data_IF_335310646010
#
_entry.id   IF_335310646010
#
_cell.length_a   1.000
_cell.length_b   1.000
_cell.length_c   1.000
_cell.angle_alpha   90.00
_cell.angle_beta   90.00
_cell.angle_gamma   90.00
#
_symmetry.space_group_name_H-M   'P 1'
#
loop_
_entity.id
_entity.type
_entity.pdbx_description
1 polymer ?
#
# COMPACT_ATOMS: atom_id res chain seq x y z
N UNK A 1 -17.21 5.37 -14.26
CA UNK A 1 -15.66 6.40 -14.11
C UNK A 1 -15.26 6.42 -12.30
N UNK A 2 -16.32 6.67 -11.29
CA UNK A 2 -15.69 6.47 -10.32
C UNK A 2 -14.90 5.35 -9.47
N UNK A 3 -16.17 4.08 -9.70
CA UNK A 3 -15.47 2.92 -9.46
C UNK A 3 -14.46 2.32 -9.92
N UNK A 4 -13.77 2.85 -11.15
CA UNK A 4 -12.47 2.53 -12.13
C UNK A 4 -11.71 3.41 -11.32
N UNK A 5 -11.45 4.72 -10.96
CA UNK A 5 -11.16 5.22 -10.11
C UNK A 5 -10.21 5.00 -8.55
N UNK A 6 -11.42 3.97 -8.25
CA UNK A 6 -11.00 3.62 -7.14
C UNK A 6 -10.57 2.37 -6.95
N UNK A 7 -10.77 1.75 -8.04
CA UNK A 7 -10.38 0.18 -8.22
C UNK A 7 -8.54 0.70 -8.32
N UNK A 8 -8.72 1.54 -9.49
CA UNK A 8 -7.14 2.22 -10.16
C UNK A 8 -6.25 2.51 -8.45
N UNK A 9 -7.03 3.56 -7.94
CA UNK A 9 -6.16 4.00 -6.68
C UNK A 9 -5.72 2.72 -5.55
N UNK A 10 -6.50 1.75 -5.34
CA UNK A 10 -6.44 0.90 -4.71
C UNK A 10 -5.24 -0.40 -5.58
N UNK A 11 -5.35 -0.78 -6.51
CA UNK A 11 -4.44 -1.56 -7.08
C UNK A 11 -3.05 -0.73 -7.28
N UNK A 12 -2.71 0.38 -7.77
CA UNK A 12 -1.66 1.34 -7.00
C UNK A 12 -1.14 1.33 -6.00
N UNK A 13 -2.27 1.32 -4.93
CA UNK A 13 -1.72 1.64 -3.41
C UNK A 13 -1.46 -0.12 -3.47
N UNK A 14 -1.55 -1.20 -3.61
CA UNK A 14 -0.96 -2.38 -3.83
C UNK A 14 0.30 -2.79 -4.14
N UNK A 15 0.05 -2.35 -5.41
CA UNK A 15 1.43 -2.40 -6.09
C UNK A 15 2.83 -1.90 -5.56
N UNK A 16 2.73 -0.33 -5.12
CA UNK A 16 3.64 -0.14 -4.22
C UNK A 16 3.47 -0.24 -3.03
N UNK A 17 2.94 -0.95 -2.17
CA UNK A 17 3.08 -1.68 -1.01
C UNK A 17 4.04 -2.97 -1.41
N UNK A 18 3.49 -3.90 -2.29
CA UNK A 18 4.59 -4.90 -3.11
C UNK A 18 6.05 -4.49 -3.76
N UNK A 19 5.66 -3.82 -3.93
CA UNK A 19 7.34 -3.05 -4.46
C UNK A 19 8.08 -2.96 -3.31
N UNK A 20 7.33 -2.06 -2.21
CA UNK A 20 7.96 -1.54 -1.03
C UNK A 20 8.82 -2.87 -0.32
N UNK A 21 7.89 -4.26 -0.24
CA UNK A 21 8.22 -5.18 0.01
C UNK A 21 9.04 -5.95 -0.43
N UNK A 22 9.48 -5.77 -1.72
CA UNK A 22 10.32 -6.88 -2.75
C UNK A 22 12.03 -5.83 -2.68
N UNK A 23 11.61 -4.21 -2.26
CA UNK A 23 12.96 -3.68 -2.24
C UNK A 23 13.73 -4.17 -0.98
N UNK A 24 13.61 -4.59 -0.04
CA UNK A 24 14.70 -5.18 0.90
C UNK A 24 15.07 -7.10 0.56
N UNK A 25 14.48 -7.55 -0.39
CA UNK A 25 14.90 -8.78 -1.40
C UNK A 25 16.17 -8.49 -1.04
N UNK A 26 17.03 -7.54 -2.12
CA UNK A 26 18.63 -8.00 -1.94
C UNK A 26 19.48 -7.36 -0.72
N UNK A 27 18.31 -7.10 0.56
CA UNK A 27 19.29 -6.23 1.31
C UNK A 27 19.68 -7.69 2.06
N UNK A 28 21.22 -7.29 3.06
CA UNK A 28 21.76 -7.80 3.69
C UNK A 28 21.40 -8.72 4.91
N UNK A 29 21.61 -9.86 4.97
CA UNK A 29 20.34 -10.85 6.20
C UNK A 29 20.34 -10.15 7.69
N UNK A 30 21.01 -9.75 8.21
CA UNK A 30 21.02 -8.70 9.36
C UNK A 30 20.13 -7.62 9.76
N UNK A 31 19.50 -6.88 8.21
CA UNK A 31 18.05 -6.38 8.59
C UNK A 31 17.01 -7.17 7.83
N UNK A 32 17.36 -7.97 7.57
CA UNK A 32 16.04 -8.88 7.26
C UNK A 32 15.37 -9.69 8.60
N UNK A 33 16.61 -9.76 9.62
CA UNK A 33 15.92 -10.40 10.58
C UNK A 33 15.25 -9.32 11.62
N UNK A 34 15.03 -7.90 11.67
CA UNK A 34 14.73 -7.08 12.19
C UNK A 34 13.26 -6.60 11.20
N UNK A 35 13.14 -6.41 10.16
CA UNK A 35 12.62 -6.02 9.25
C UNK A 35 11.24 -7.64 8.88
N UNK A 36 11.91 -8.87 8.85
CA UNK A 36 11.00 -10.20 9.20
C UNK A 36 10.05 -10.55 10.55
N UNK A 37 10.65 -9.53 11.34
CA UNK A 37 10.03 -9.92 12.93
C UNK A 37 8.34 -10.04 12.54
N UNK A 38 7.62 -11.05 13.25
CA UNK A 38 6.29 -11.09 13.43
C UNK A 38 5.39 -9.87 13.90
N UNK A 39 5.86 -8.83 14.43
CA UNK A 39 5.49 -7.64 14.62
C UNK A 39 5.37 -6.70 13.43
N UNK A 40 6.33 -6.72 12.93
CA UNK A 40 6.67 -6.20 11.32
C UNK A 40 5.58 -6.86 10.34
N UNK A 41 5.89 -8.04 10.56
CA UNK A 41 4.76 -8.77 9.37
C UNK A 41 3.08 -8.62 9.88
N UNK A 42 2.88 -8.64 10.87
CA UNK A 42 1.55 -7.73 11.08
C UNK A 42 1.28 -6.27 10.97
N UNK A 43 2.21 -5.36 11.58
CA UNK A 43 2.21 -4.26 10.87
C UNK A 43 1.61 -4.49 9.25
N UNK A 44 2.46 -4.83 9.06
CA UNK A 44 2.96 -5.00 7.21
C UNK A 44 1.04 -5.35 6.52
N UNK A 45 0.01 -6.13 7.65
CA UNK A 45 -1.13 -6.54 6.73
C UNK A 45 -1.66 -5.41 7.48
N UNK A 46 -1.51 -5.11 8.15
CA UNK A 46 -2.96 -3.52 8.68
C UNK A 46 -2.33 -2.72 7.91
N UNK A 47 -0.82 -2.45 7.48
CA UNK A 47 -1.41 -1.46 6.55
C UNK A 47 -1.48 -1.54 4.66
N UNK A 48 -1.68 -3.30 4.70
CA UNK A 48 -2.55 -3.32 3.10
C UNK A 48 -3.77 -3.28 3.23
N UNK A 49 -4.87 -3.43 4.81
CA UNK A 49 -5.75 -3.46 5.02
C UNK A 49 -6.02 -1.63 4.74
N UNK A 50 -5.14 -0.79 6.02
CA UNK A 50 -6.01 0.37 5.96
C UNK A 50 -5.87 0.85 4.86
N UNK A 51 -4.03 1.55 4.38
CA UNK A 51 -3.42 2.20 3.41
C UNK A 51 -4.77 2.22 1.96
N UNK A 52 -5.35 1.17 1.40
CA UNK A 52 -6.36 1.26 0.56
C UNK A 52 -7.76 2.15 0.97
N UNK A 53 -7.57 2.09 2.22
CA UNK A 53 -9.19 2.58 2.63
C UNK A 53 -8.57 4.01 2.93
N UNK A 54 -7.54 4.34 3.79
CA UNK A 54 -6.83 5.70 3.62
C UNK A 54 -6.82 6.55 2.12
N UNK A 55 -6.15 5.85 1.38
CA UNK A 55 -5.79 6.23 0.15
C UNK A 55 -7.31 7.08 -0.46
N UNK A 56 -8.54 5.90 -0.33
CA UNK A 56 -9.69 6.52 -1.29
C UNK A 56 -10.02 7.77 -0.34
N UNK A 57 -9.77 7.66 0.44
CA UNK A 57 -10.55 8.79 1.92
C UNK A 57 -9.93 10.11 1.33
N UNK A 58 -8.22 9.70 1.52
CA UNK A 58 -7.50 11.42 0.71
C UNK A 58 -7.94 11.42 -0.54
N UNK A 59 -7.86 10.56 -1.36
CA UNK A 59 -8.13 11.08 -3.16
C UNK A 59 -9.51 11.13 -3.35
N UNK A 60 -10.92 10.85 -2.39
CA UNK A 60 -11.99 10.90 -2.80
C UNK A 60 -12.45 12.44 -3.51
N UNK A 61 -11.86 13.33 -3.31
CA UNK A 61 -12.28 14.91 -3.99
C UNK A 61 -12.34 14.44 -5.76
N UNK A 62 -10.91 13.97 -6.14
CA UNK A 62 -10.04 13.24 -7.23
C UNK A 62 -10.69 12.51 -7.84
N UNK A 63 -11.82 11.25 -6.93
CA UNK A 63 -12.22 10.13 -7.52
C UNK A 63 -13.49 10.59 -7.31
N UNK A 64 -14.33 11.84 -6.89
CA UNK A 64 -15.51 11.67 -7.45
C UNK A 64 -15.56 13.19 -8.59
N UNK A 65 -14.89 13.42 -8.73
CA UNK A 65 -15.04 15.19 -9.26
C UNK A 65 -14.12 14.94 -10.75
N UNK A 66 -13.59 13.90 -10.94
CA UNK A 66 -13.23 12.92 -12.52
C UNK A 66 -11.18 13.78 -12.94
N UNK A 67 -10.94 14.90 -12.04
CA UNK A 67 -9.81 15.50 -11.88
C UNK A 67 -10.43 16.42 -12.83
N UNK A 68 -10.72 18.03 -12.05
CA UNK A 68 -10.85 19.57 -12.51
C UNK A 68 -9.88 19.80 -14.02
#
# INVERSE_FOLDING_TARGET
MVAVRMAAAVLVTWAALIVLLLAPSPLPEHWRYYIYSPASVGLWMLAMLVAPVVVCFAKWPWIKSGGS
#
